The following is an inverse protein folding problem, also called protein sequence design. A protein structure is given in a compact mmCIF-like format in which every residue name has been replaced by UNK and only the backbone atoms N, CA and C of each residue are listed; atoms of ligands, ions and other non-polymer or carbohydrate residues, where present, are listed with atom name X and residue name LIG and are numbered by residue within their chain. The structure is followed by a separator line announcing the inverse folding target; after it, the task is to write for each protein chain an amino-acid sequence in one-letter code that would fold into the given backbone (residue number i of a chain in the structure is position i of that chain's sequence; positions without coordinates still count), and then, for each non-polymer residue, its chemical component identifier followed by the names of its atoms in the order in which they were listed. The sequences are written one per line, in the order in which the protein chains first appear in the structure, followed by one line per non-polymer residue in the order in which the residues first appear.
data_IF_016004515759
#
_entry.id   IF_016004515759
#
_cell.length_a   1.000
_cell.length_b   1.000
_cell.length_c   1.000
_cell.angle_alpha   90.00
_cell.angle_beta   90.00
_cell.angle_gamma   90.00
#
_symmetry.space_group_name_H-M   'P 1'
#
loop_
_entity.id
_entity.type
_entity.pdbx_description
1 polymer ?
#
# COMPACT_ATOMS: atom_id res chain seq x y z
N UNK A 1 -18.86 -27.17 -11.61
CA UNK A 1 -17.54 -26.38 -11.16
C UNK A 1 -18.01 -25.90 -9.54
N UNK A 2 -17.47 -26.39 -8.90
CA UNK A 2 -17.44 -25.72 -7.21
C UNK A 2 -17.42 -24.52 -7.30
N UNK A 3 -18.04 -23.66 -6.57
CA UNK A 3 -18.48 -22.46 -6.42
C UNK A 3 -17.21 -21.88 -5.83
N UNK A 4 -16.37 -20.79 -5.83
CA UNK A 4 -14.63 -20.83 -5.12
C UNK A 4 -15.47 -19.61 -3.85
N UNK A 5 -15.45 -19.60 -2.85
CA UNK A 5 -16.33 -18.85 -1.93
C UNK A 5 -15.21 -17.44 -2.35
N UNK A 6 -16.06 -16.35 -2.32
CA UNK A 6 -15.93 -14.61 -1.97
C UNK A 6 -15.04 -14.76 -1.18
N UNK A 7 -14.97 -15.05 0.25
CA UNK A 7 -14.14 -14.89 1.24
C UNK A 7 -12.65 -15.35 1.25
N UNK A 8 -12.89 -16.79 0.68
CA UNK A 8 -11.21 -17.16 -0.07
C UNK A 8 -10.16 -16.26 -1.01
N UNK A 9 -11.34 -15.73 -2.11
CA UNK A 9 -10.75 -14.84 -3.22
C UNK A 9 -10.60 -13.23 -2.49
N UNK A 10 -10.91 -12.73 -1.29
CA UNK A 10 -10.89 -12.03 -0.46
C UNK A 10 -9.30 -12.00 0.01
N UNK A 11 -9.26 -13.00 0.58
CA UNK A 11 -7.85 -13.87 1.69
C UNK A 11 -6.75 -13.70 0.78
N UNK A 12 -7.20 -13.89 -0.63
CA UNK A 12 -6.42 -14.43 -1.51
C UNK A 12 -5.76 -13.28 -2.48
N UNK A 13 -6.67 -12.32 -3.00
CA UNK A 13 -6.02 -11.15 -3.59
C UNK A 13 -5.75 -11.58 -4.70
N UNK A 14 -5.84 -12.95 -5.78
CA UNK A 14 -5.32 -13.74 -6.34
C UNK A 14 -3.75 -13.62 -6.92
N UNK A 15 -2.94 -13.59 -5.59
CA UNK A 15 -1.28 -14.22 -5.51
C UNK A 15 -1.25 -15.53 -4.63
N UNK A 16 -1.66 -15.61 -3.76
CA UNK A 16 -1.89 -17.00 -2.71
C UNK A 16 -2.15 -18.52 -3.57
N UNK A 17 -2.73 -18.22 -4.49
CA UNK A 17 -3.78 -19.39 -4.70
C UNK A 17 -4.68 -20.27 -4.69
N UNK A 18 -5.28 -19.58 -3.19
CA UNK A 18 -5.79 -20.94 -1.98
C UNK A 18 -6.81 -21.41 -2.68
N UNK A 19 -7.35 -21.03 -3.97
CA UNK A 19 -8.36 -21.80 -4.44
C UNK A 19 -8.03 -23.35 -4.75
N UNK A 20 -6.68 -23.55 -5.49
CA UNK A 20 -6.02 -24.97 -5.61
C UNK A 20 -6.36 -24.51 -7.58
N UNK A 21 -6.42 -23.21 -8.14
CA UNK A 21 -6.14 -23.52 -9.73
C UNK A 21 -4.68 -22.88 -9.66
N UNK A 22 -4.13 -22.60 -10.91
CA UNK A 22 -2.65 -22.44 -11.05
C UNK A 22 -2.91 -21.22 -11.39
N UNK A 23 -3.57 -20.41 -11.89
CA UNK A 23 -3.89 -18.60 -12.05
C UNK A 23 -4.88 -18.72 -11.77
N UNK A 24 -5.33 -17.30 -11.31
CA UNK A 24 -6.38 -16.59 -11.12
C UNK A 24 -7.12 -16.07 -11.56
N UNK A 25 -8.10 -16.54 -12.13
CA UNK A 25 -9.43 -16.66 -13.40
C UNK A 25 -9.93 -14.51 -13.42
N UNK A 26 -9.67 -14.27 -11.95
CA UNK A 26 -9.88 -12.82 -11.84
C UNK A 26 -8.71 -11.81 -12.71
N UNK A 27 -7.69 -12.83 -12.28
CA UNK A 27 -6.60 -11.83 -12.55
C UNK A 27 -6.49 -11.82 -14.57
N UNK A 28 -6.62 -12.90 -14.86
CA UNK A 28 -6.85 -13.18 -16.42
C UNK A 28 -7.86 -12.32 -17.08
N UNK A 29 -8.64 -12.09 -16.61
CA UNK A 29 -9.99 -10.99 -17.25
C UNK A 29 -9.57 -10.34 -16.79
N UNK A 30 -9.20 -9.37 -15.97
CA UNK A 30 -8.27 -7.89 -15.84
C UNK A 30 -6.91 -7.92 -16.72
N UNK A 31 -6.35 -8.84 -17.17
CA UNK A 31 -5.10 -8.65 -18.41
C UNK A 31 -5.86 -8.54 -19.99
N UNK A 32 -6.97 -9.54 -20.14
CA UNK A 32 -7.49 -8.98 -21.02
C UNK A 32 -8.87 -7.99 -21.43
N UNK A 33 -9.08 -7.11 -20.60
CA UNK A 33 -9.68 -5.85 -20.16
C UNK A 33 -8.57 -4.81 -20.75
N UNK A 34 -7.36 -4.71 -19.85
CA UNK A 34 -6.77 -3.55 -19.74
C UNK A 34 -5.54 -4.12 -21.10
N UNK A 35 -5.52 -5.14 -21.74
CA UNK A 35 -4.68 -5.18 -23.26
C UNK A 35 -5.89 -4.43 -24.01
N UNK A 36 -6.99 -5.07 -23.81
CA UNK A 36 -8.18 -4.44 -25.02
C UNK A 36 -8.21 -2.83 -25.15
N UNK A 37 -8.39 -2.34 -23.97
CA UNK A 37 -7.95 -0.77 -23.29
C UNK A 37 -6.94 0.13 -23.82
N UNK A 38 -5.69 -0.94 -24.50
CA UNK A 38 -4.59 -0.01 -24.94
C UNK A 38 -4.35 -1.00 -26.01
N UNK A 39 -4.71 -0.14 -26.74
CA UNK A 39 -3.99 -0.49 -28.38
C UNK A 39 -2.45 0.48 -28.55
N UNK A 40 -1.61 0.03 -27.32
CA UNK A 40 -0.48 0.75 -27.43
C UNK A 40 0.29 -0.24 -28.54
N UNK A 41 0.77 0.60 -29.74
CA UNK A 41 2.00 0.00 -30.58
C UNK A 41 3.09 0.68 -30.34
N UNK A 42 3.53 -0.21 -29.42
CA UNK A 42 4.60 -0.45 -29.19
C UNK A 42 5.52 -1.01 -30.31
N UNK A 43 6.71 -0.51 -30.97
CA UNK A 43 7.62 -0.28 -31.61
C UNK A 43 8.59 -1.34 -30.96
N UNK A 44 8.48 -2.78 -31.75
CA UNK A 44 9.06 -4.08 -31.23
C UNK A 44 10.57 -3.60 -31.65
N UNK A 45 10.70 -2.74 -32.65
CA UNK A 45 11.85 -2.98 -33.33
C UNK A 45 13.19 -2.05 -32.08
N UNK A 46 12.67 -0.85 -31.31
CA UNK A 46 13.53 -0.17 -30.40
C UNK A 46 13.80 -1.00 -28.76
N UNK A 47 14.58 -1.82 -29.00
CA UNK A 47 15.40 -2.27 -27.82
C UNK A 47 15.78 -0.84 -26.71
N UNK A 48 15.79 -0.33 -27.26
CA UNK A 48 15.98 0.91 -26.63
C UNK A 48 15.25 1.63 -25.75
N UNK A 49 14.80 1.93 -25.05
CA UNK A 49 14.25 3.15 -23.91
C UNK A 49 14.86 3.74 -23.20
N UNK A 50 14.42 4.95 -23.04
CA UNK A 50 14.87 6.44 -22.33
C UNK A 50 14.04 7.25 -21.99
N UNK A 51 14.00 7.28 -20.77
CA UNK A 51 12.73 8.67 -19.86
C UNK A 51 13.28 9.27 -18.63
N UNK A 52 12.79 9.97 -18.04
CA UNK A 52 13.42 9.93 -16.45
C UNK A 52 12.20 9.09 -15.66
N UNK A 53 12.93 8.02 -14.80
CA UNK A 53 12.57 7.57 -13.90
C UNK A 53 11.49 7.87 -12.67
N UNK A 54 10.40 8.26 -12.26
CA UNK A 54 9.63 8.90 -11.97
C UNK A 54 9.95 9.22 -10.39
N UNK A 55 10.25 8.40 -9.38
CA UNK A 55 11.14 6.63 -9.72
C UNK A 55 10.05 5.61 -9.39
N UNK A 56 10.39 5.09 -10.05
CA UNK A 56 9.53 3.88 -10.08
C UNK A 56 10.14 1.96 -10.17
N UNK A 57 11.11 1.82 -8.68
CA UNK A 57 11.35 0.30 -8.60
C UNK A 57 11.00 -0.27 -7.78
N UNK A 58 11.10 -2.27 -8.23
CA UNK A 58 10.01 -2.69 -7.44
C UNK A 58 11.18 -4.08 -7.24
N UNK A 59 11.32 -4.11 -6.50
CA UNK A 59 12.19 -5.84 -6.14
C UNK A 59 10.78 -7.15 -6.27
N UNK A 60 10.92 -7.89 -6.57
CA UNK A 60 9.80 -9.10 -6.88
C UNK A 60 10.42 -10.09 -5.81
N UNK A 61 9.09 -10.72 -5.53
CA UNK A 61 9.59 -11.61 -4.27
C UNK A 61 9.30 -13.16 -5.53
N UNK A 62 8.97 -13.70 -6.36
CA UNK A 62 9.77 -14.86 -7.27
C UNK A 62 10.38 -15.18 -7.05
N UNK A 63 11.31 -16.41 -6.84
CA UNK A 63 12.54 -16.63 -6.93
C UNK A 63 13.76 -16.79 -6.31
N UNK A 64 13.26 -16.17 -5.04
CA UNK A 64 13.98 -15.80 -4.21
C UNK A 64 14.74 -16.80 -3.35
N UNK A 65 16.08 -16.50 -3.22
CA UNK A 65 17.17 -15.34 -3.06
C UNK A 65 17.16 -14.83 -4.32
N UNK A 66 17.27 -15.06 -5.49
CA UNK A 66 17.32 -14.41 -6.77
C UNK A 66 16.34 -14.14 -7.34
N UNK A 67 15.79 -12.54 -6.91
CA UNK A 67 14.59 -11.46 -7.54
C UNK A 67 14.77 -11.05 -8.64
N UNK A 68 13.80 -10.54 -9.12
CA UNK A 68 13.89 -9.46 -10.22
C UNK A 68 13.93 -7.82 -9.42
N UNK A 69 14.35 -7.64 -10.46
CA UNK A 69 14.49 -5.92 -10.19
C UNK A 69 13.87 -4.79 -11.31
N UNK A 70 13.26 -4.27 -10.94
CA UNK A 70 11.70 -3.86 -12.10
C UNK A 70 11.79 -2.38 -12.21
N UNK A 71 12.51 -1.70 -13.04
CA UNK A 71 12.65 -0.23 -12.89
C UNK A 71 11.63 0.11 -13.89
N UNK A 72 10.78 0.91 -14.12
CA UNK A 72 9.52 1.42 -15.06
C UNK A 72 10.37 2.70 -15.34
N UNK A 73 10.24 3.20 -16.64
CA UNK A 73 10.69 4.11 -17.44
C UNK A 73 9.85 4.70 -18.53
N UNK A 74 9.17 5.48 -18.26
CA UNK A 74 8.53 6.38 -19.18
C UNK A 74 9.22 6.91 -20.77
N UNK A 75 8.74 6.21 -21.65
CA UNK A 75 9.72 6.31 -22.97
C UNK A 75 9.08 8.02 -23.46
N UNK A 76 10.50 8.36 -23.47
CA UNK A 76 10.77 9.71 -23.99
C UNK A 76 10.01 11.34 -23.45
N UNK A 77 9.80 10.80 -22.32
CA UNK A 77 9.53 11.69 -20.78
C UNK A 77 10.43 12.16 -20.17
N UNK A 78 10.98 13.35 -19.96
CA UNK A 78 11.83 13.81 -19.03
C UNK A 78 11.74 14.85 -17.84
N UNK A 79 12.74 14.89 -17.20
CA UNK A 79 12.12 16.19 -16.32
C UNK A 79 11.12 15.78 -15.11
N UNK A 80 10.61 17.07 -14.14
CA UNK A 80 9.22 16.94 -13.68
C UNK A 80 8.32 16.29 -14.73
N UNK A 81 8.23 16.61 -15.49
CA UNK A 81 7.03 15.59 -16.18
C UNK A 81 6.74 13.84 -16.32
N UNK A 82 7.51 13.22 -15.64
CA UNK A 82 8.15 12.07 -15.44
C UNK A 82 7.44 12.15 -13.83
N UNK A 83 7.30 12.73 -12.70
CA UNK A 83 6.64 12.52 -11.84
C UNK A 83 5.43 11.94 -11.87
N UNK A 84 4.49 12.72 -12.53
CA UNK A 84 3.00 12.38 -13.24
C UNK A 84 2.89 10.72 -12.76
N UNK A 85 3.91 10.02 -13.31
CA UNK A 85 3.50 8.37 -13.60
C UNK A 85 3.15 7.87 -12.20
N UNK A 86 4.55 8.28 -11.08
CA UNK A 86 4.07 7.51 -10.07
C UNK A 86 4.03 8.41 -8.60
N UNK A 87 3.15 9.59 -9.08
CA UNK A 87 3.13 10.31 -7.66
C UNK A 87 2.06 9.83 -6.88
N UNK A 88 1.98 8.76 -6.56
CA UNK A 88 0.69 8.40 -5.58
C UNK A 88 0.10 9.62 -4.56
N UNK A 89 0.94 10.10 -4.23
CA UNK A 89 0.72 11.17 -3.04
C UNK A 89 -0.45 12.75 -3.86
N UNK A 90 -0.06 13.17 -5.19
CA UNK A 90 -0.72 13.61 -5.51
C UNK A 90 -2.02 13.17 -6.48
N UNK A 91 -1.94 11.90 -7.02
CA UNK A 91 -3.19 12.15 -7.24
C UNK A 91 -4.34 11.43 -6.65
N UNK A 92 -4.28 11.54 -5.29
CA UNK A 92 -5.09 11.57 -3.82
C UNK A 92 -6.41 12.52 -4.58
N UNK A 93 -7.12 11.84 -4.77
CA UNK A 93 -8.26 13.31 -5.16
C UNK A 93 -8.28 13.64 -6.67
N UNK A 94 -7.75 13.42 -7.13
CA UNK A 94 -7.57 14.18 -8.60
C UNK A 94 -7.47 13.33 -9.94
N UNK A 95 -7.04 12.23 -9.40
CA UNK A 95 -6.64 10.80 -10.38
C UNK A 95 -8.09 10.02 -10.44
N UNK A 96 -8.72 9.12 -11.48
CA UNK A 96 -9.57 8.31 -11.60
C UNK A 96 -8.39 6.65 -11.48
N UNK A 97 -9.48 5.93 -11.30
CA UNK A 97 -9.13 4.59 -11.95
C UNK A 97 -8.33 4.22 -12.77
N UNK A 98 -9.04 4.65 -14.13
CA UNK A 98 -8.71 4.31 -15.59
C UNK A 98 -7.36 4.72 -15.58
N UNK A 99 -7.38 6.33 -15.14
CA UNK A 99 -6.26 7.18 -15.55
C UNK A 99 -4.86 6.72 -14.82
N UNK A 100 -5.13 6.31 -13.87
CA UNK A 100 -3.79 5.38 -13.11
C UNK A 100 -3.51 4.31 -13.58
N UNK A 101 -4.03 3.30 -14.44
CA UNK A 101 -4.40 2.11 -14.85
C UNK A 101 -3.41 2.93 -16.03
N UNK A 102 -4.18 3.74 -16.95
CA UNK A 102 -3.88 4.18 -17.65
C UNK A 102 -1.54 4.68 -18.10
N UNK A 103 -1.60 5.74 -16.92
CA UNK A 103 -0.39 6.15 -16.49
C UNK A 103 0.83 5.11 -16.36
N UNK A 104 0.30 3.67 -15.46
CA UNK A 104 0.99 2.98 -15.11
C UNK A 104 1.67 2.30 -15.82
N UNK A 105 0.73 1.78 -16.87
CA UNK A 105 0.61 1.05 -18.03
C UNK A 105 1.54 1.48 -19.53
N UNK A 106 1.58 2.71 -19.74
CA UNK A 106 2.46 3.23 -20.48
C UNK A 106 3.63 3.01 -20.03
N UNK A 107 4.10 3.08 -18.62
CA UNK A 107 5.58 2.87 -18.55
C UNK A 107 6.44 1.60 -18.98
N UNK A 108 7.70 1.64 -19.24
CA UNK A 108 7.99 0.43 -19.92
C UNK A 108 9.01 -0.41 -18.87
N UNK A 109 8.62 -1.37 -18.29
CA UNK A 109 9.34 -2.64 -16.91
C UNK A 109 10.52 -2.87 -17.95
N UNK A 110 11.26 -2.79 -17.31
CA UNK A 110 12.97 -2.75 -17.34
C UNK A 110 13.11 -4.19 -16.56
N UNK A 111 13.24 -5.06 -16.98
CA UNK A 111 13.59 -6.55 -15.76
C UNK A 111 14.86 -7.22 -16.04
N UNK A 112 15.43 -7.00 -14.14
CA UNK A 112 16.94 -7.64 -14.46
C UNK A 112 16.43 -8.37 -12.96
N UNK A 113 17.68 -9.48 -13.18
CA UNK A 113 17.46 -10.51 -12.03
C UNK A 113 19.01 -10.79 -11.43
N UNK A 114 19.10 -10.10 -9.94
CA UNK A 114 19.71 -10.37 -8.88
C UNK A 114 19.63 -10.97 -7.61
N UNK A 115 20.88 -11.52 -7.38
CA UNK A 115 20.94 -12.55 -6.01
C UNK A 115 20.47 -11.29 -4.38
N UNK A 116 19.85 -11.48 -3.71
CA UNK A 116 19.96 -10.66 -2.23
C UNK A 116 20.84 -10.24 -2.15
N UNK A 117 21.51 -10.91 -1.92
CA UNK A 117 22.96 -10.64 -0.98
C UNK A 117 23.80 -9.61 -1.67
N UNK A 118 23.66 -9.08 -3.24
CA UNK A 118 24.48 -8.20 -4.02
C UNK A 118 24.38 -7.01 -4.07
N UNK A 119 22.73 -6.56 -2.80
CA UNK A 119 22.76 -5.16 -2.49
C UNK A 119 23.53 -4.19 -2.49
N UNK A 120 24.40 -4.17 -1.77
CA UNK A 120 25.44 -3.20 -1.63
C UNK A 120 26.59 -2.75 -2.15
N UNK A 121 26.66 -4.35 -3.59
CA UNK A 121 27.53 -4.34 -5.09
C UNK A 121 26.58 -3.29 -6.05
N UNK A 122 25.40 -3.32 -5.79
CA UNK A 122 24.57 -3.12 -6.87
C UNK A 122 24.33 -1.41 -6.36
N UNK A 123 24.74 -0.53 -5.22
CA UNK A 123 24.84 0.74 -4.85
C UNK A 123 25.86 1.58 -6.12
N UNK A 124 26.76 0.64 -6.70
CA UNK A 124 27.58 1.36 -7.63
C UNK A 124 26.98 1.65 -8.94
N UNK A 125 25.76 0.98 -9.18
CA UNK A 125 25.27 1.38 -10.51
C UNK A 125 24.14 2.28 -10.18
N UNK A 126 24.04 3.02 -9.28
CA UNK A 126 22.47 4.38 -8.96
C UNK A 126 22.04 3.79 -9.03
N UNK A 127 21.43 2.50 -9.80
CA UNK A 127 19.75 2.35 -9.98
C UNK A 127 19.30 3.05 -8.48
N UNK A 128 19.83 2.02 -7.61
CA UNK A 128 18.77 2.51 -6.25
C UNK A 128 19.03 3.75 -6.02
N UNK A 129 20.09 4.60 -5.83
CA UNK A 129 19.77 5.96 -5.62
C UNK A 129 18.95 6.74 -6.23
N UNK A 130 18.87 6.08 -7.70
CA UNK A 130 17.50 6.69 -8.58
C UNK A 130 16.29 6.75 -8.45
N UNK A 131 16.10 5.37 -7.53
CA UNK A 131 14.69 4.80 -6.91
C UNK A 131 14.10 5.75 -6.14
N UNK A 132 15.28 6.51 -5.00
CA UNK A 132 14.94 7.26 -3.83
C UNK A 132 14.99 8.17 -3.89
N UNK A 133 14.95 9.26 -4.89
CA UNK A 133 15.78 10.29 -5.40
C UNK A 133 14.39 11.65 -5.23
N UNK A 134 14.65 12.68 -4.86
CA UNK A 134 13.70 13.49 -4.33
C UNK A 134 12.71 13.99 -6.51
N UNK A 135 14.36 14.15 -7.38
CA UNK A 135 13.92 14.02 -8.61
C UNK A 135 13.35 13.02 -9.49
N UNK A 136 13.11 12.91 -10.62
CA UNK A 136 13.06 12.19 -11.45
C UNK A 136 14.42 12.58 -12.47
N UNK A 137 15.05 10.93 -12.63
CA UNK A 137 16.15 10.48 -12.66
C UNK A 137 15.89 10.20 -14.20
N UNK A 138 17.31 11.01 -15.09
CA UNK A 138 17.07 10.24 -16.44
C UNK A 138 18.04 8.50 -16.49
N UNK A 139 17.24 7.98 -16.89
CA UNK A 139 17.90 6.12 -17.22
C UNK A 139 17.29 5.98 -18.71
N UNK A 140 18.38 4.87 -19.02
CA UNK A 140 18.59 4.19 -19.94
C UNK A 140 18.31 2.61 -19.90
N UNK A 141 17.41 1.91 -20.66
CA UNK A 141 17.31 0.81 -20.51
C UNK A 141 17.23 -0.43 -22.07
N UNK A 142 18.67 -0.58 -21.91
CA UNK A 142 18.93 -1.77 -23.34
C UNK A 142 17.72 -3.09 -23.46
N UNK A 143 16.94 -3.23 -23.94
CA UNK A 143 16.30 -5.01 -23.48
C UNK A 143 16.64 -5.14 -24.87
N UNK A 144 16.59 -6.51 -24.22
CA UNK A 144 17.18 -8.02 -24.98
C UNK A 144 15.80 -8.75 -25.67
N UNK A 145 14.83 -8.44 -24.82
CA UNK A 145 13.77 -8.92 -25.24
C UNK A 145 12.38 -7.74 -24.86
N UNK A 146 11.15 -7.40 -25.40
CA UNK A 146 10.50 -6.86 -24.86
C UNK A 146 8.77 -7.13 -25.26
N UNK A 147 8.32 -8.15 -24.16
CA UNK A 147 6.83 -8.30 -23.96
C UNK A 147 5.74 -7.33 -23.95
N UNK A 148 4.96 -7.27 -25.28
CA UNK A 148 4.14 -6.16 -25.12
C UNK A 148 2.86 -7.36 -24.33
N UNK A 149 3.60 -7.06 -23.35
CA UNK A 149 2.11 -7.98 -22.14
C UNK A 149 2.08 -7.59 -21.01
N UNK A 150 1.01 -7.26 -20.57
CA UNK A 150 1.29 -6.60 -19.18
C UNK A 150 0.72 -7.49 -18.26
N UNK A 151 1.76 -7.29 -16.99
CA UNK A 151 1.72 -8.39 -15.73
C UNK A 151 1.11 -7.99 -14.99
N UNK A 152 0.20 -8.68 -14.45
CA UNK A 152 -0.42 -8.38 -12.88
C UNK A 152 -0.39 -9.71 -12.20
N UNK A 153 0.09 -8.75 -11.19
CA UNK A 153 0.13 -9.86 -9.90
C UNK A 153 -0.91 -9.55 -8.72
N UNK A 154 -1.48 -10.74 -8.32
CA UNK A 154 -3.08 -10.23 -7.82
C UNK A 154 -3.35 -9.26 -7.01
N UNK A 155 -2.00 -8.39 -6.22
CA UNK A 155 -1.66 -7.31 -5.59
C UNK A 155 -0.98 -6.27 -6.30
N UNK A 156 -0.37 -6.58 -7.29
CA UNK A 156 0.38 -5.89 -7.66
C UNK A 156 -0.27 -4.41 -8.48
N UNK A 157 0.20 -3.08 -8.79
CA UNK A 157 0.08 -2.08 -9.47
C UNK A 157 0.23 -2.98 -11.13
N UNK A 158 -0.99 -2.27 -12.05
CA UNK A 158 -0.89 -2.43 -13.03
C UNK A 158 0.66 -2.17 -13.72
N UNK A 159 1.04 -2.70 -13.89
CA UNK A 159 2.26 -2.99 -15.21
C UNK A 159 2.37 -2.92 -16.49
N UNK A 160 2.54 -1.61 -17.04
CA UNK A 160 2.78 -1.85 -18.85
C UNK A 160 3.86 -3.05 -19.30
N UNK A 161 4.03 -2.52 -20.48
CA UNK A 161 5.16 -3.91 -21.34
C UNK A 161 6.34 -3.77 -20.98
N UNK A 162 7.35 -4.54 -21.30
CA UNK A 162 8.52 -4.91 -20.50
C UNK A 162 9.26 -6.16 -20.99
N UNK A 163 10.52 -6.01 -20.47
CA UNK A 163 11.33 -7.34 -20.71
C UNK A 163 12.79 -7.37 -20.31
N UNK A 164 13.52 -8.26 -20.34
CA UNK A 164 14.47 -8.32 -19.74
C UNK A 164 15.87 -7.57 -20.23
N UNK A 165 16.10 -6.74 -19.58
CA UNK A 165 17.31 -5.73 -19.92
C UNK A 165 18.66 -6.40 -19.83
N UNK A 166 19.55 -6.14 -21.18
CA UNK A 166 20.62 -6.42 -20.65
C UNK A 166 21.71 -5.19 -20.35
N UNK A 167 21.11 -4.17 -19.96
CA UNK A 167 21.70 -3.35 -19.73
C UNK A 167 20.76 -1.97 -18.79
N UNK A 168 20.59 -1.70 -17.56
CA UNK A 168 19.95 -0.04 -17.03
C UNK A 168 21.00 1.04 -16.67
N UNK A 169 21.26 1.89 -17.34
CA UNK A 169 22.33 3.38 -17.04
C UNK A 169 21.17 3.93 -16.45
N UNK A 170 21.74 4.75 -14.90
CA UNK A 170 21.18 6.30 -14.84
C UNK A 170 22.47 7.22 -15.58
N UNK A 171 21.40 7.82 -16.15
CA UNK A 171 22.78 9.17 -16.89
C UNK A 171 22.53 10.47 -16.09
N UNK A 172 21.85 10.60 -15.58
CA UNK A 172 21.48 11.74 -14.55
C UNK A 172 21.74 11.81 -13.10
N UNK A 173 22.45 12.70 -12.72
CA UNK A 173 22.88 12.22 -11.06
C UNK A 173 21.71 12.41 -10.04
N UNK A 174 21.06 11.23 -9.31
CA UNK A 174 19.99 11.78 -8.21
C UNK A 174 20.61 12.00 -7.11
N UNK A 175 19.37 13.32 -6.94
CA UNK A 175 19.27 14.18 -5.43
C UNK A 175 18.94 13.26 -4.15
N UNK A 176 19.04 13.08 -3.37
CA UNK A 176 18.96 12.28 -2.00
C UNK A 176 18.85 13.03 -1.41
N UNK A 177 17.60 13.39 -0.14
CA UNK A 177 17.33 13.66 1.01
C UNK A 177 18.99 13.18 1.93
N UNK A 178 19.19 14.50 2.57
CA UNK A 178 21.08 14.57 3.46
C UNK A 178 20.64 13.19 4.46
N UNK A 179 19.37 13.54 5.41
CA UNK A 179 19.41 12.42 6.09
C UNK A 179 19.50 10.95 5.87
N UNK A 180 18.89 10.62 4.65
CA UNK A 180 18.39 9.29 3.94
C UNK A 180 20.23 8.98 3.91
N UNK A 181 20.53 9.75 2.72
CA UNK A 181 21.84 9.91 2.32
C UNK A 181 22.88 9.54 3.64
N UNK A 182 23.11 10.18 4.68
CA UNK A 182 24.30 10.53 5.47
C UNK A 182 23.78 8.57 6.24
N UNK A 183 22.55 7.91 6.46
CA UNK A 183 22.11 6.76 7.05
C UNK A 183 22.01 5.56 5.99
N UNK A 184 22.52 5.91 4.83
CA UNK A 184 23.28 4.62 3.81
C UNK A 184 24.65 4.38 4.32
N UNK A 185 25.31 5.58 4.39
CA UNK A 185 26.75 4.96 5.26
C UNK A 185 26.75 4.56 6.34
N UNK A 186 25.90 4.74 7.24
CA UNK A 186 25.57 4.50 8.97
C UNK A 186 25.84 2.44 9.07
N UNK A 187 26.52 2.12 10.10
CA UNK A 187 25.74 0.66 10.28
C UNK A 187 24.84 0.22 11.50
N UNK A 188 23.92 0.99 11.24
CA UNK A 188 22.73 0.52 12.00
C UNK A 188 21.52 -0.15 11.66
N UNK A 189 20.93 -0.80 12.71
CA UNK A 189 19.73 -1.69 12.22
C UNK A 189 18.92 -1.18 11.60
N UNK A 190 17.98 -1.31 10.33
CA UNK A 190 17.40 -1.24 9.67
C UNK A 190 16.43 -0.85 10.27
N UNK A 191 15.39 -1.11 11.50
CA UNK A 191 14.52 -0.61 11.90
C UNK A 191 14.32 0.71 12.51
N UNK A 192 16.11 1.05 12.91
CA UNK A 192 16.36 1.96 13.87
C UNK A 192 16.50 3.32 12.69
N UNK A 193 17.12 3.16 11.72
CA UNK A 193 17.30 3.65 10.28
C UNK A 193 15.68 4.56 10.06
N UNK A 194 14.88 3.04 9.73
CA UNK A 194 13.61 3.61 9.28
C UNK A 194 12.85 4.47 10.47
N UNK A 195 13.09 4.56 11.64
CA UNK A 195 12.23 5.20 12.49
C UNK A 195 12.52 6.96 12.42
N UNK A 196 14.40 6.48 12.61
CA UNK A 196 15.17 8.32 12.36
C UNK A 196 14.62 8.60 11.31
N UNK A 197 14.77 8.13 9.90
CA UNK A 197 14.24 8.71 9.15
C UNK A 197 12.91 9.35 8.81
N UNK A 198 11.74 8.88 9.62
CA UNK A 198 10.26 8.58 9.51
C UNK A 198 10.59 10.32 10.75
N UNK A 199 10.86 9.96 11.75
CA UNK A 199 11.02 11.63 12.82
C UNK A 199 11.90 12.86 12.21
N UNK A 200 12.47 12.65 10.67
CA UNK A 200 12.93 13.35 10.41
C UNK A 200 12.19 13.64 8.82
N UNK A 201 10.53 13.26 8.99
CA UNK A 201 9.51 13.44 7.84
C UNK A 201 10.23 13.20 6.50
N UNK A 202 11.05 12.27 6.25
CA UNK A 202 11.58 11.54 4.92
C UNK A 202 10.35 11.07 4.52
N UNK A 203 9.85 10.67 3.14
CA UNK A 203 9.05 10.55 2.73
C UNK A 203 8.42 8.68 2.59
N UNK A 204 6.91 8.46 3.20
CA UNK A 204 7.04 6.47 3.25
C UNK A 204 7.48 6.27 2.45
N UNK A 205 7.30 6.46 1.23
CA UNK A 205 7.67 5.55 -0.11
C UNK A 205 8.65 5.57 -0.22
N UNK A 206 9.80 6.63 0.26
CA UNK A 206 11.09 6.93 -0.48
C UNK A 206 11.56 5.84 0.48
N UNK A 207 11.55 5.69 2.08
CA UNK A 207 11.71 5.15 3.09
C UNK A 207 11.51 3.40 2.95
N UNK A 208 10.44 3.25 1.99
CA UNK A 208 10.09 1.83 1.98
C UNK A 208 10.85 1.29 0.85
N UNK A 209 11.54 2.12 -0.37
CA UNK A 209 12.44 1.75 -1.58
C UNK A 209 13.65 1.91 -0.55
N UNK A 210 14.14 3.17 -0.50
CA UNK A 210 15.49 2.64 1.05
C UNK A 210 15.42 1.30 1.26
N UNK A 211 14.52 0.71 2.08
CA UNK A 211 14.78 -0.49 2.69
C UNK A 211 14.55 -1.71 1.48
N UNK A 212 14.06 -1.66 0.41
CA UNK A 212 13.40 -2.54 -0.70
C UNK A 212 15.11 -2.62 -0.94
N UNK A 213 15.54 -1.39 -1.85
CA UNK A 213 16.92 -1.82 -2.30
C UNK A 213 17.90 -1.61 -1.66
N UNK A 214 17.64 -2.25 -0.30
CA UNK A 214 19.02 -2.84 0.50
C UNK A 214 19.91 -1.28 1.02
N UNK A 215 19.13 -0.59 1.01
CA UNK A 215 20.37 0.98 1.12
C UNK A 215 20.18 1.44 2.99
N UNK A 216 19.68 0.82 3.36
CA UNK A 216 19.10 0.43 4.76
C UNK A 216 19.40 -1.07 5.73
N UNK A 217 20.36 -0.61 6.60
CA UNK A 217 20.64 -2.03 7.59
C UNK A 217 22.37 -1.82 7.88
N UNK A 218 22.34 -3.37 8.54
CA UNK A 218 24.07 -3.18 8.68
C UNK A 218 25.01 -3.87 7.65
N UNK A 219 25.68 -3.52 7.32
CA UNK A 219 25.93 -3.28 5.64
C UNK A 219 25.87 -4.78 5.30
N UNK A 220 26.87 -5.59 6.38
CA UNK A 220 27.11 -7.10 6.07
C UNK A 220 25.95 -8.15 5.81
N UNK A 221 24.80 -7.72 6.46
CA UNK A 221 22.95 -7.97 6.40
C UNK A 221 22.33 -7.19 5.32
N UNK A 222 22.97 -6.15 4.57
CA UNK A 222 22.05 -5.56 3.38
C UNK A 222 21.84 -6.48 2.21
N UNK A 223 20.58 -6.50 2.08
CA UNK A 223 19.59 -7.32 0.74
C UNK A 223 18.27 -6.41 0.31
N UNK A 224 18.13 -7.13 -1.00
CA UNK A 224 17.25 -6.86 -1.86
C UNK A 224 16.54 -7.43 -1.07
N UNK A 225 15.18 -6.64 -0.89
CA UNK A 225 13.82 -6.73 -0.01
C UNK A 225 12.56 -6.95 -1.03
N UNK A 226 11.92 -8.24 -1.30
CA UNK A 226 10.63 -7.86 -2.05
C UNK A 226 9.64 -6.88 -1.60
N UNK A 227 9.05 -5.82 -2.88
CA UNK A 227 8.80 -4.46 -2.25
C UNK A 227 7.38 -4.55 -1.12
N UNK A 228 6.86 -5.77 -1.32
CA UNK A 228 5.92 -5.92 -0.56
C UNK A 228 6.23 -6.23 0.77
N UNK A 229 7.10 -7.25 1.08
CA UNK A 229 7.95 -7.62 2.34
C UNK A 229 8.00 -6.43 3.17
N UNK A 230 9.15 -5.06 2.35
CA UNK A 230 9.81 -3.93 2.61
C UNK A 230 8.55 -3.14 2.94
N UNK A 231 7.11 -2.84 2.08
CA UNK A 231 5.77 -2.18 2.78
C UNK A 231 5.51 -2.55 3.87
N UNK A 232 5.11 -3.85 4.20
CA UNK A 232 4.85 -4.51 5.56
C UNK A 232 5.79 -4.44 6.60
N UNK A 233 6.97 -4.47 6.49
CA UNK A 233 8.45 -3.94 7.48
C UNK A 233 8.16 -2.82 8.09
N UNK A 234 8.12 -1.68 7.03
CA UNK A 234 7.76 0.10 7.22
C UNK A 234 6.62 0.15 7.67
N UNK A 235 5.83 -0.40 7.04
CA UNK A 235 4.47 -0.19 8.28
C UNK A 235 4.39 -0.66 9.48
N UNK A 236 4.94 -1.93 10.06
CA UNK A 236 4.82 -2.26 11.19
C UNK A 236 6.05 -1.70 12.26
N UNK A 237 6.92 -1.66 11.88
CA UNK A 237 8.08 -0.73 12.51
C UNK A 237 7.55 0.80 12.34
N UNK A 238 7.08 1.23 12.14
CA UNK A 238 6.71 2.78 12.21
C UNK A 238 5.38 2.08 13.22
N UNK A 239 4.52 2.06 13.08
CA UNK A 239 2.99 1.49 13.31
C UNK A 239 3.49 1.04 15.56
N UNK A 240 4.25 0.03 15.01
CA UNK A 240 5.03 -0.28 16.35
C UNK A 240 5.52 1.12 17.42
N UNK A 241 6.23 1.70 16.78
CA UNK A 241 6.75 2.85 17.46
C UNK A 241 5.89 3.50 17.82
N UNK A 242 4.81 4.17 17.14
CA UNK A 242 4.12 4.83 17.17
C UNK A 242 2.47 4.09 18.21
N UNK A 243 2.54 3.09 17.78
CA UNK A 243 1.47 2.54 19.34
C UNK A 243 1.98 2.57 20.55
N UNK A 244 3.64 2.39 21.03
CA UNK A 244 4.54 2.56 22.06
C UNK A 244 4.29 4.03 22.87
N UNK A 245 4.03 4.99 21.65
CA UNK A 245 3.61 6.34 22.19
C UNK A 245 2.33 6.64 22.51
N UNK A 246 1.37 6.19 22.03
CA UNK A 246 -0.55 6.51 22.42
C UNK A 246 -1.02 5.54 23.28
N UNK A 247 -0.13 4.79 23.32
CA UNK A 247 -0.94 4.03 24.93
C UNK A 247 -0.50 4.72 26.07
N UNK A 248 0.01 5.55 25.98
CA UNK A 248 0.78 6.44 27.60
C UNK A 248 -0.41 7.78 27.40
N UNK A 249 -0.98 7.92 26.44
CA UNK A 249 -2.05 9.17 26.01
C UNK A 249 -3.07 8.89 27.07
N UNK A 250 -3.74 10.25 27.25
CA UNK A 250 -4.82 10.16 27.79
C UNK A 250 -6.43 9.76 26.34
N UNK A 251 -7.38 9.30 26.90
CA UNK A 251 -8.35 8.88 25.84
C UNK A 251 -8.99 9.88 25.02
N UNK A 252 -9.46 9.96 23.80
CA UNK A 252 -10.44 11.03 23.57
C UNK A 252 -11.39 11.07 24.51
N UNK A 253 -12.33 12.23 24.01
CA UNK A 253 -12.89 12.98 25.78
C UNK A 253 -14.48 12.48 24.56
N UNK A 254 -14.66 12.59 23.59
CA UNK A 254 -15.87 11.93 22.73
C UNK A 254 -15.56 10.88 21.81
N UNK A 255 -17.07 10.85 21.49
CA UNK A 255 -16.96 9.69 20.01
C UNK A 255 -16.96 10.61 18.50
N UNK A 256 -16.18 10.52 18.19
CA UNK A 256 -15.71 11.50 16.77
C UNK A 256 -15.54 10.18 15.09
N UNK A 257 -16.77 10.37 14.57
CA UNK A 257 -16.80 9.80 12.97
C UNK A 257 -15.93 10.73 11.73
N UNK A 258 -14.98 10.18 11.07
CA UNK A 258 -14.15 10.67 10.41
C UNK A 258 -14.40 9.75 9.03
N UNK A 259 -14.61 10.92 7.59
CA UNK A 259 -14.82 10.22 6.35
C UNK A 259 -14.29 10.33 5.54
N UNK A 260 -13.58 9.40 4.54
CA UNK A 260 -12.79 10.14 3.11
C UNK A 260 -13.05 8.85 1.91
N UNK A 261 -13.09 9.21 1.05
CA UNK A 261 -13.42 8.21 -0.49
C UNK A 261 -12.73 8.51 -1.66
N UNK A 262 -12.12 7.38 -2.13
CA UNK A 262 -10.82 7.36 -3.19
C UNK A 262 -11.17 6.21 -3.72
N UNK A 263 -11.33 6.15 -5.47
CA UNK A 263 -11.29 5.01 -6.12
C UNK A 263 -12.52 4.18 -5.46
N UNK A 264 -13.33 3.85 -5.42
CA UNK A 264 -14.95 3.37 -5.30
C UNK A 264 -14.27 2.67 -3.56
N UNK A 265 -13.47 3.50 -3.20
CA UNK A 265 -13.40 2.98 -1.73
C UNK A 265 -14.11 3.93 -0.62
N UNK A 266 -14.91 3.91 0.26
CA UNK A 266 -15.44 4.54 1.31
C UNK A 266 -14.47 3.93 2.63
N UNK A 267 -14.08 4.91 3.10
CA UNK A 267 -13.65 5.22 4.56
C UNK A 267 -14.11 5.99 5.72
N UNK A 268 -14.88 5.61 6.55
CA UNK A 268 -15.40 5.75 7.92
C UNK A 268 -14.63 5.53 9.74
N UNK A 269 -14.45 5.54 9.66
CA UNK A 269 -13.28 6.04 11.20
C UNK A 269 -13.94 6.52 12.28
N UNK A 270 -14.70 5.59 12.99
CA UNK A 270 -14.95 5.79 14.22
C UNK A 270 -13.78 5.80 15.91
N UNK A 271 -13.47 6.77 16.32
CA UNK A 271 -12.80 6.98 17.55
C UNK A 271 -13.40 7.18 18.45
N UNK A 272 -13.61 6.79 19.96
CA UNK A 272 -14.37 6.77 21.51
C UNK A 272 -13.60 6.40 22.28
N UNK A 273 -14.08 6.99 23.46
CA UNK A 273 -13.02 6.84 24.28
C UNK A 273 -12.68 5.39 24.92
N UNK A 274 -11.56 5.03 25.16
CA UNK A 274 -11.45 3.29 24.84
C UNK A 274 -9.58 3.70 24.90
N UNK A 275 -9.08 2.21 25.81
CA UNK A 275 -7.66 2.35 25.47
C UNK A 275 -7.27 1.81 24.26
N UNK A 276 -6.25 1.87 23.87
CA UNK A 276 -5.97 1.41 22.07
C UNK A 276 -7.02 -0.17 21.91
N UNK A 277 -7.59 -0.21 20.81
CA UNK A 277 -8.07 -1.79 20.30
C UNK A 277 -8.34 -1.01 19.17
N UNK A 278 -8.21 -1.92 17.96
CA UNK A 278 -9.11 -1.74 16.60
C UNK A 278 -9.35 -2.88 15.88
N UNK A 279 -10.61 -2.46 15.47
CA UNK A 279 -11.65 -2.71 14.45
C UNK A 279 -11.59 -2.56 13.10
N UNK A 280 -10.96 -3.55 12.18
CA UNK A 280 -11.15 -3.74 10.76
C UNK A 280 -12.49 -4.33 10.31
N UNK A 281 -13.49 -3.48 9.30
CA UNK A 281 -14.30 -4.23 8.73
C UNK A 281 -13.97 -3.53 7.25
N UNK A 282 -14.42 -5.38 6.17
CA UNK A 282 -14.24 -4.65 4.89
C UNK A 282 -15.77 -5.06 4.59
N UNK A 283 -16.40 -4.18 3.68
CA UNK A 283 -17.28 -4.67 3.00
C UNK A 283 -17.16 -4.59 1.49
N UNK A 284 -17.10 -5.92 0.59
CA UNK A 284 -16.92 -6.26 -0.51
C UNK A 284 -18.43 -6.18 -0.81
N UNK A 285 -19.12 -5.15 -1.82
CA UNK A 285 -19.79 -5.30 -2.91
C UNK A 285 -19.84 -6.28 -3.98
N UNK A 286 -21.15 -6.61 -3.77
CA UNK A 286 -21.06 -7.68 -5.97
C UNK A 286 -20.53 -6.57 -6.21
N UNK A 287 -19.61 -7.56 -7.70
CA UNK A 287 -18.89 -7.35 -8.87
C UNK A 287 -17.92 -6.30 -8.74
N UNK A 288 -17.67 -6.07 -6.70
CA UNK A 288 -16.30 -5.94 -6.92
C UNK A 288 -15.09 -6.27 -7.23
N UNK A 289 -13.60 -6.41 -7.34
CA UNK A 289 -12.63 -7.44 -8.06
C UNK A 289 -12.62 -8.61 -7.22
N UNK A 290 -13.00 -8.18 -6.05
CA UNK A 290 -12.43 -10.03 -5.27
C UNK A 290 -13.53 -10.79 -4.66
N UNK A 291 -14.78 -10.09 -5.00
CA UNK A 291 -15.99 -10.77 -4.63
C UNK A 291 -17.26 -10.57 -5.70
N UNK A 292 -18.00 -12.13 -5.46
CA UNK A 292 -18.70 -12.21 -6.69
C UNK A 292 -20.52 -11.24 -6.05
N UNK A 293 -20.45 -11.97 -4.69
CA UNK A 293 -21.43 -11.48 -3.58
C UNK A 293 -20.76 -10.56 -2.21
N UNK A 294 -21.88 -10.01 -2.12
CA UNK A 294 -21.35 -8.87 -0.86
C UNK A 294 -21.05 -10.13 0.63
N UNK A 295 -20.07 -9.41 0.78
CA UNK A 295 -18.78 -10.31 1.44
C UNK A 295 -18.03 -9.26 2.67
N UNK A 296 -18.28 -9.98 3.64
CA UNK A 296 -17.67 -8.77 4.82
C UNK A 296 -16.59 -9.76 5.47
N UNK A 297 -15.57 -8.60 5.43
CA UNK A 297 -14.28 -9.59 5.95
C UNK A 297 -14.43 -8.62 7.60
N UNK A 298 -14.02 -9.17 8.70
CA UNK A 298 -13.78 -8.50 10.05
C UNK A 298 -12.09 -9.07 10.66
N UNK A 299 -11.24 -7.78 11.54
CA UNK A 299 -10.51 -8.26 11.66
C UNK A 299 -10.27 -7.51 13.18
N UNK A 300 -9.61 -8.02 14.26
CA UNK A 300 -9.58 -7.02 15.34
C UNK A 300 -8.03 -7.28 15.99
N UNK A 301 -7.51 -5.94 16.56
CA UNK A 301 -6.68 -6.06 17.21
C UNK A 301 -6.97 -5.54 18.63
N UNK A 302 -6.11 -6.62 19.79
CA UNK A 302 -6.54 -6.10 21.25
C UNK A 302 -5.40 -5.09 21.39
N UNK A 303 -5.91 -4.64 22.63
CA UNK A 303 -5.04 -3.74 23.56
C UNK A 303 -3.30 -3.88 23.26
N UNK A 304 -2.83 -5.31 23.39
CA UNK A 304 -1.31 -5.60 23.18
C UNK A 304 -0.79 -5.37 22.15
N UNK A 305 -1.91 -5.14 21.21
CA UNK A 305 -1.13 -4.88 19.76
C UNK A 305 -0.92 -5.76 18.97
N UNK A 306 -1.87 -6.79 19.56
CA UNK A 306 -2.13 -8.55 18.89
C UNK A 306 -3.08 -8.52 18.05
N UNK A 307 -3.08 -8.32 16.10
CA UNK A 307 -4.38 -8.51 15.67
C UNK A 307 -4.07 -10.37 14.96
N UNK A 308 -5.62 -10.22 14.91
CA UNK A 308 -5.77 -11.85 13.98
C UNK A 308 -5.28 -12.61 13.38
N UNK A 309 -5.23 -11.68 11.97
CA UNK A 309 -4.16 -12.12 11.20
C UNK A 309 -3.33 -11.09 10.07
N UNK A 310 -2.09 -10.79 9.62
CA UNK A 310 -1.66 -9.93 8.48
C UNK A 310 -2.94 -9.34 7.31
N UNK A 311 -2.64 -8.41 7.45
CA UNK A 311 -3.98 -7.58 6.32
C UNK A 311 -2.69 -6.50 5.96
N UNK A 312 -2.44 -5.99 4.62
CA UNK A 312 -2.03 -5.16 4.31
C UNK A 312 -2.93 -3.65 3.90
N UNK A 313 -3.65 -4.02 3.70
CA UNK A 313 -4.89 -2.96 3.85
C UNK A 313 -5.49 -2.40 5.12
N UNK A 314 -5.23 -3.27 5.86
CA UNK A 314 -5.17 -2.93 7.26
C UNK A 314 -4.18 -1.98 7.93
N UNK A 315 -2.78 -2.72 7.47
CA UNK A 315 -2.10 -2.06 7.92
C UNK A 315 -1.49 -0.45 7.54
N UNK A 316 -1.93 -0.27 6.41
CA UNK A 316 -1.74 0.89 5.75
C UNK A 316 -2.83 2.03 5.98
N UNK A 317 -4.40 1.15 7.05
CA UNK A 317 -5.29 2.13 7.49
C UNK A 317 -5.07 2.35 8.90
N UNK A 318 -4.35 1.35 9.57
CA UNK A 318 -4.07 1.63 11.23
C UNK A 318 -3.05 2.63 11.23
N UNK A 319 -1.76 2.40 10.41
CA UNK A 319 -0.64 3.34 10.21
C UNK A 319 -1.07 5.09 10.43
N UNK A 320 -2.10 5.06 9.45
CA UNK A 320 -3.10 6.86 8.72
C UNK A 320 -3.58 6.81 10.22
N UNK A 321 -4.44 5.85 10.93
CA UNK A 321 -4.91 6.57 12.46
C UNK A 321 -3.94 6.72 13.62
N UNK A 322 -2.90 5.95 13.54
CA UNK A 322 -1.94 6.08 14.42
C UNK A 322 -0.88 7.53 14.41
N UNK A 323 -0.47 7.68 13.21
CA UNK A 323 -0.21 9.27 13.11
C UNK A 323 -1.30 10.37 13.26
N UNK A 324 -2.76 9.98 13.19
CA UNK A 324 -3.20 11.24 13.90
C UNK A 324 -3.29 10.96 15.25
N UNK A 325 -3.75 9.66 16.12
CA UNK A 325 -3.71 9.74 17.49
C UNK A 325 -2.15 10.10 17.98
N UNK A 326 -1.57 10.20 17.40
CA UNK A 326 0.34 10.44 17.75
C UNK A 326 0.31 12.28 17.70
N UNK A 327 -0.13 12.55 17.36
CA UNK A 327 -0.47 13.93 16.37
C UNK A 327 -1.48 14.72 17.34
N UNK A 328 -2.66 14.19 17.88
CA UNK A 328 -3.66 15.36 18.89
C UNK A 328 -3.26 14.44 19.87
N UNK A 329 -2.32 13.30 20.49
CA UNK A 329 -2.03 13.25 21.74
C UNK A 329 -2.51 12.45 22.61
N UNK A 330 -3.44 11.80 21.77
CA UNK A 330 -4.75 10.86 22.48
C UNK A 330 -4.34 9.47 22.32
N UNK A 331 -5.02 8.74 23.05
CA UNK A 331 -5.58 7.19 22.47
C UNK A 331 -7.05 6.92 22.48
N UNK A 332 -7.39 6.19 21.64
CA UNK A 332 -8.83 5.74 21.11
C UNK A 332 -8.64 4.41 21.11
N UNK A 333 -10.24 3.92 21.58
CA UNK A 333 -10.92 2.74 20.34
C UNK A 333 -10.99 3.22 19.25
N UNK A 334 -10.61 2.10 18.45
CA UNK A 334 -10.77 2.88 16.20
C UNK A 334 -11.96 1.61 16.23
N UNK A 335 -12.97 2.27 15.53
CA UNK A 335 -13.45 1.67 14.27
C UNK A 335 -12.93 1.71 13.00
N UNK A 336 -12.51 1.26 12.41
CA UNK A 336 -12.21 1.39 11.19
C UNK A 336 -12.86 0.73 9.61
N UNK A 337 -13.99 1.33 9.03
CA UNK A 337 -14.66 0.89 7.86
C UNK A 337 -14.68 0.74 6.99
N UNK A 338 -14.42 -0.28 6.02
CA UNK A 338 -13.99 0.34 4.62
C UNK A 338 -15.07 -0.23 3.71
N UNK A 339 -15.74 0.24 3.23
CA UNK A 339 -16.93 -0.09 1.83
C UNK A 339 -16.38 -0.14 0.89
N UNK A 340 -15.98 -1.22 0.38
CA UNK A 340 -15.44 -1.50 -1.40
C UNK A 340 -16.69 -1.72 -2.54
N UNK A 341 -16.75 -0.59 -3.36
CA UNK A 341 -18.12 -1.00 -4.51
C UNK A 341 -17.06 -1.67 -5.66
N UNK A 342 -17.80 -1.61 -6.69
CA UNK A 342 -18.13 -2.02 -8.30
C UNK A 342 -16.95 -0.92 -9.13
N UNK A 343 -17.09 0.08 -8.66
CA UNK A 343 -16.07 1.40 -9.26
C UNK A 343 -14.63 0.83 -8.76
N UNK A 344 -14.13 0.49 -7.89
CA UNK A 344 -12.75 -0.57 -7.77
C UNK A 344 -12.76 -1.52 -8.36
N UNK A 345 -13.00 -1.57 -9.63
CA UNK A 345 -12.37 -2.72 -11.04
C UNK A 345 -11.06 -3.23 -11.08
N UNK A 346 -10.17 -2.23 -10.56
CA UNK A 346 -8.83 -2.41 -10.64
C UNK A 346 -8.00 -2.85 -9.08
N UNK A 347 -7.11 -3.50 -8.87
CA UNK A 347 -6.25 -3.35 -7.47
C UNK A 347 -5.07 -2.55 -8.14
N UNK A 348 -4.41 -1.08 -7.53
CA UNK A 348 -3.84 -0.36 -7.35
C UNK A 348 -2.61 -0.46 -6.33
N UNK A 349 -2.27 -0.98 -5.72
CA UNK A 349 -1.76 -1.30 -4.15
C UNK A 349 -2.10 -0.53 -3.24
N UNK A 350 -1.49 -0.49 -1.77
CA UNK A 350 -2.52 -0.31 -0.93
C UNK A 350 -2.03 1.28 -0.45
N UNK A 351 -1.79 2.03 -1.18
CA UNK A 351 -1.29 3.74 -0.69
C UNK A 351 -2.74 4.36 -0.90
N UNK A 352 -3.45 3.62 -1.62
CA UNK A 352 -4.90 4.39 -2.31
C UNK A 352 -5.37 4.85 -0.48
N UNK A 353 -5.62 3.35 0.22
CA UNK A 353 -5.91 3.27 1.82
C UNK A 353 -5.31 4.30 2.71
N UNK A 354 -3.91 4.30 3.13
CA UNK A 354 -3.22 4.91 3.56
C UNK A 354 -3.48 6.50 3.23
N UNK A 355 -3.58 7.12 1.94
CA UNK A 355 -3.58 8.45 1.80
C UNK A 355 -4.93 8.63 1.90
N UNK A 356 -6.29 8.06 1.74
CA UNK A 356 -7.42 7.85 2.06
C UNK A 356 -7.79 8.31 3.91
N UNK A 357 -6.85 7.46 4.45
CA UNK A 357 -6.90 7.57 5.77
C UNK A 357 -6.37 8.70 6.36
N UNK A 358 -5.09 8.70 5.66
CA UNK A 358 -4.86 10.34 6.58
C UNK A 358 -5.62 11.53 6.52
N UNK A 359 -6.33 11.44 4.86
CA UNK A 359 -7.34 12.60 4.81
C UNK A 359 -8.50 12.69 5.42
N UNK A 360 -8.97 11.36 5.45
CA UNK A 360 -10.16 10.89 6.18
C UNK A 360 -9.54 11.35 7.61
N UNK A 361 -8.90 11.51 8.53
CA UNK A 361 -8.25 11.85 9.40
C UNK A 361 -8.74 13.46 10.06
N UNK A 362 -8.40 13.89 8.68
CA UNK A 362 -8.95 15.30 8.44
C UNK A 362 -10.48 16.13 8.42
N UNK A 363 -11.06 15.18 7.72
CA UNK A 363 -12.40 15.47 8.13
C UNK A 363 -13.35 14.93 8.81
N UNK A 364 -13.89 15.23 10.15
CA UNK A 364 -14.26 15.03 10.71
C UNK A 364 -15.82 15.37 10.45
N UNK A 365 -16.88 13.93 10.24
CA UNK A 365 -18.01 14.28 9.91
C UNK A 365 -18.88 14.44 11.04
N UNK A 366 -18.75 14.30 12.30
CA UNK A 366 -19.74 14.18 13.45
C UNK A 366 -19.26 13.46 14.59
N UNK A 367 -20.10 13.93 15.93
CA UNK A 367 -19.32 13.88 17.14
C UNK A 367 -20.68 13.15 17.41
N UNK A 368 -20.73 12.17 18.44
CA UNK A 368 -22.17 11.45 18.72
C UNK A 368 -21.60 11.04 21.00
N UNK A 369 -22.54 11.62 21.57
CA UNK A 369 -22.77 10.74 22.66
C UNK A 369 -22.67 9.39 22.89
N UNK A 370 -22.93 8.38 22.31
CA UNK A 370 -23.04 6.74 22.40
C UNK A 370 -22.32 6.59 20.84
N UNK A 371 -21.70 5.14 21.34
CA UNK A 371 -21.15 4.20 20.14
C UNK A 371 -22.87 3.79 19.22
N UNK A 372 -23.55 3.50 19.82
CA UNK A 372 -24.77 3.09 19.09
C UNK A 372 -25.18 4.25 18.35
N UNK A 373 -25.28 5.43 18.55
CA UNK A 373 -25.74 6.82 17.59
C UNK A 373 -24.45 6.76 16.28
N UNK A 374 -23.50 7.14 16.57
CA UNK A 374 -22.38 6.44 16.02
C UNK A 374 -22.31 5.46 14.64
N UNK A 375 -22.11 4.33 15.43
CA UNK A 375 -22.44 3.20 14.71
C UNK A 375 -23.82 3.76 13.66
N UNK A 376 -24.84 3.75 13.98
CA UNK A 376 -26.05 3.89 13.30
C UNK A 376 -25.68 5.18 12.09
N UNK A 377 -25.26 6.40 12.25
CA UNK A 377 -24.92 7.18 11.54
C UNK A 377 -24.21 6.62 10.00
N UNK A 378 -22.82 5.95 10.78
CA UNK A 378 -22.34 5.34 9.52
C UNK A 378 -23.07 4.14 8.71
N UNK A 379 -24.06 3.38 9.77
CA UNK A 379 -24.73 2.24 8.94
C UNK A 379 -25.91 3.18 7.95
N UNK A 380 -26.45 4.15 8.05
CA UNK A 380 -26.98 5.01 7.25
C UNK A 380 -26.38 5.81 5.97
N UNK A 381 -25.08 5.75 6.15
CA UNK A 381 -24.13 6.03 4.83
C UNK A 381 -23.65 5.34 3.90
N UNK A 382 -23.47 3.62 4.61
CA UNK A 382 -23.25 2.71 3.56
C UNK A 382 -23.99 2.55 2.79
N UNK A 383 -23.49 2.21 1.35
CA UNK A 383 -24.19 1.74 0.40
C UNK A 383 -24.93 0.51 0.47
N UNK A 384 -24.33 -0.61 1.29
CA UNK A 384 -24.49 -1.75 1.30
C UNK A 384 -26.08 -1.82 2.46
N UNK A 385 -26.50 -2.68 1.82
CA UNK A 385 -27.84 -2.97 3.19
C UNK A 385 -27.65 -4.43 3.97
N UNK A 386 -27.06 -3.58 4.89
CA UNK A 386 -26.30 -4.02 6.31
C UNK A 386 -26.44 -3.70 7.35
N UNK A 387 -26.24 -4.60 8.39
CA UNK A 387 -26.64 -4.07 9.76
C UNK A 387 -25.01 -3.68 10.72
N UNK A 388 -24.52 -2.54 10.72
CA UNK A 388 -22.69 -3.11 11.30
C UNK A 388 -23.38 -3.37 12.89
N UNK A 389 -24.77 -3.69 13.70
CA UNK A 389 -24.69 -4.25 15.24
C UNK A 389 -24.69 -5.89 14.74
N UNK A 390 -24.89 -6.40 13.98
CA UNK A 390 -24.95 -7.64 13.49
C UNK A 390 -23.48 -8.36 13.24
N UNK A 391 -22.77 -7.97 13.17
CA UNK A 391 -21.01 -8.24 12.89
C UNK A 391 -20.57 -8.94 14.36
N UNK A 392 -19.65 -10.02 13.94
CA UNK A 392 -18.89 -10.20 15.44
C UNK A 392 -18.66 -9.21 16.63
N UNK A 393 -17.66 -8.67 15.61
CA UNK A 393 -16.90 -7.67 16.21
C UNK A 393 -17.58 -6.38 17.44
N UNK A 394 -18.38 -5.48 15.90
CA UNK A 394 -19.24 -4.48 17.17
C UNK A 394 -20.03 -5.38 17.79
N UNK A 395 -20.98 -6.49 17.68
CA UNK A 395 -21.31 -7.17 18.82
C UNK A 395 -21.16 -7.35 20.22
N UNK A 396 -19.51 -8.12 19.78
CA UNK A 396 -18.24 -7.96 20.79
C UNK A 396 -18.25 -6.52 21.69
N UNK A 397 -17.99 -5.69 20.81
CA UNK A 397 -17.61 -4.21 21.73
C UNK A 397 -19.00 -3.81 22.30
N UNK A 398 -20.53 -3.69 21.65
CA UNK A 398 -21.32 -3.24 22.45
C UNK A 398 -21.89 -3.94 23.74
N UNK A 399 -21.63 -5.36 23.84
CA UNK A 399 -21.75 -6.29 24.58
C UNK A 399 -20.62 -6.56 25.75
N UNK A 400 -19.75 -6.39 25.84
CA UNK A 400 -18.41 -6.39 26.43
C UNK A 400 -18.20 -5.16 27.66
N UNK A 401 -19.13 -5.12 28.78
CA UNK A 401 -18.95 -4.55 29.90
C UNK A 401 -17.09 -4.04 30.21
N UNK A 402 -16.56 -3.11 30.24
CA UNK A 402 -15.19 -2.96 30.79
C UNK A 402 -15.44 -3.57 32.99
N UNK A 403 -14.25 -3.50 33.42
CA UNK A 403 -14.09 -4.11 33.97
C UNK A 403 -14.45 -3.19 35.07
N UNK A 404 -14.63 -2.04 34.86
CA UNK A 404 -14.81 -0.60 35.74
C UNK A 404 -16.62 -0.53 35.76
N UNK A 405 -16.93 -1.33 34.52
CA UNK A 405 -18.67 -0.47 34.75
C UNK A 405 -18.98 -2.20 35.42
N UNK A 406 -18.90 -3.01 36.14
CA UNK A 406 -18.87 -3.87 37.59
C UNK A 406 -18.77 -3.16 38.62
N UNK A 407 -18.06 -1.99 38.96
CA UNK A 407 -17.28 -1.72 39.74
C UNK A 407 -18.11 0.31 40.57
N UNK A 408 -19.48 0.09 39.24
CA UNK A 408 -19.84 0.92 39.58
C UNK A 408 -21.03 0.00 40.10
#
# INVERSE_FOLDING_TARGET
MHKIPAELCIKCKGHKNLCGLPYCPIMERFRGMVSSLQKIKIDTSFKLVEGSTPPSGIVGEKGYPKVSLIINIPPSVYGEDARKYENVKEWWGKVNLGDIIKLRSSLISSITTVKVEKATEYYNTEIPLAIISDNPVVSEAKLKTLEAKLKFDGIILPRGPGGIAEEIKVVDNPKIPTKLDKLIFDDVKSAEAILELYRYNVDYYKIMHALSFGLLGKKKNRRFVPTRWAITAVDSTVGKFLYSKIINYNEVNEIEVYHGSYLGNYFYVVLYPSKFSSIWIEIWHPLSLWSQDLTISELKENFWGEYEYLDGGYMAARLAVLEHLEEVKRQAGVIIIREITEEYFAPVGNWHIRETVRNAMKNRIGKYDNLDQAISEVNKKLKAKINLFELRTIKGLIKQKSIYDFFK
#
